data_IF_601507748380
#
_entry.id   IF_601507748380
#
_cell.length_a   1.000
_cell.length_b   1.000
_cell.length_c   1.000
_cell.angle_alpha   90.00
_cell.angle_beta   90.00
_cell.angle_gamma   90.00
#
_symmetry.space_group_name_H-M   'P 1'
#
loop_
_entity.id
_entity.type
_entity.pdbx_description
1 polymer ?
#
# COMPACT_ATOMS: atom_id res chain seq x y z
N UNK A 1 -1.44 4.49 15.68
CA UNK A 1 -0.75 4.88 14.51
C UNK A 1 -1.72 5.15 13.78
N UNK A 2 -1.53 6.17 12.88
CA UNK A 2 -2.40 6.47 11.49
C UNK A 2 -1.69 6.48 10.00
N UNK A 3 -1.44 5.71 9.52
CA UNK A 3 -0.78 5.60 8.50
C UNK A 3 -1.48 6.93 7.25
N UNK A 4 -0.46 7.85 6.48
CA UNK A 4 -1.24 8.16 5.13
C UNK A 4 -0.12 8.17 3.99
N UNK A 5 -0.54 8.00 2.94
CA UNK A 5 0.41 8.26 1.80
C UNK A 5 1.62 8.74 1.59
N UNK A 6 1.92 9.11 2.60
CA UNK A 6 3.02 10.45 2.45
C UNK A 6 4.12 9.03 3.61
N UNK A 7 3.49 8.31 4.52
CA UNK A 7 4.04 7.78 5.32
C UNK A 7 4.97 6.40 4.70
N UNK A 8 6.71 6.36 5.28
CA UNK A 8 7.87 5.72 4.56
C UNK A 8 7.19 4.10 4.39
N UNK A 9 6.24 3.84 5.48
CA UNK A 9 6.03 2.00 5.59
C UNK A 9 4.99 2.43 4.31
N UNK A 10 4.15 3.13 4.27
CA UNK A 10 3.14 2.90 2.83
C UNK A 10 3.81 3.00 1.50
N UNK A 11 4.67 3.98 1.47
CA UNK A 11 5.73 4.02 0.28
C UNK A 11 6.28 2.47 -0.25
N UNK A 12 6.87 1.79 0.93
CA UNK A 12 7.75 0.89 0.94
C UNK A 12 6.36 -0.26 0.22
N UNK A 13 5.46 -0.42 1.04
CA UNK A 13 4.66 -1.74 0.89
C UNK A 13 3.59 -1.54 -0.62
N UNK A 14 3.75 0.03 -1.41
CA UNK A 14 3.37 -0.12 -2.48
C UNK A 14 4.25 -0.01 -3.88
N UNK A 15 5.58 -0.05 -3.42
CA UNK A 15 6.62 0.22 -4.27
C UNK A 15 6.86 -1.46 -4.72
N UNK A 16 6.36 -2.32 -3.36
CA UNK A 16 6.84 -3.91 -3.48
C UNK A 16 5.75 -4.45 -4.19
N UNK A 17 4.24 -3.76 -3.93
CA UNK A 17 2.90 -4.00 -4.68
C UNK A 17 3.11 -4.19 -6.38
N UNK A 18 3.58 -2.64 -6.87
CA UNK A 18 3.48 -2.26 -7.98
C UNK A 18 5.32 -3.21 -8.53
N UNK A 19 5.90 -3.84 -7.89
CA UNK A 19 6.74 -4.30 -8.44
C UNK A 19 6.43 -5.92 -8.70
N UNK A 20 5.33 -6.43 -8.50
CA UNK A 20 4.82 -7.68 -7.86
C UNK A 20 5.54 -8.53 -6.77
N UNK A 21 6.64 -8.00 -5.90
CA UNK A 21 6.92 -9.23 -4.97
C UNK A 21 5.98 -9.56 -4.14
N UNK A 22 5.20 -8.42 -3.97
CA UNK A 22 3.64 -9.03 -3.06
C UNK A 22 2.52 -9.29 -3.82
N UNK A 23 1.30 -9.45 -3.61
CA UNK A 23 0.49 -8.89 -4.01
C UNK A 23 -0.49 -8.26 -2.93
N UNK A 24 -1.65 -7.37 -3.56
CA UNK A 24 -1.98 -6.04 -2.44
C UNK A 24 -3.04 -7.15 -1.22
N UNK A 25 -3.54 -8.60 -1.39
CA UNK A 25 -3.60 -9.64 -0.51
C UNK A 25 -3.03 -9.55 0.65
N UNK A 26 -1.84 -9.64 0.36
CA UNK A 26 -0.18 -10.33 1.44
C UNK A 26 0.03 -9.21 2.38
N UNK A 27 -0.64 -7.62 1.86
CA UNK A 27 -0.45 -6.31 2.65
C UNK A 27 -0.78 -6.82 4.31
N UNK A 28 -0.14 -6.92 5.22
CA UNK A 28 -0.86 -6.62 6.57
C UNK A 28 -1.89 -6.14 7.18
N UNK A 29 -2.89 -6.64 7.91
CA UNK A 29 -4.07 -5.77 8.28
C UNK A 29 -3.46 -5.04 9.66
N UNK A 30 -2.31 -4.05 9.56
CA UNK A 30 -2.26 -3.02 10.93
C UNK A 30 -1.98 -2.01 10.81
N UNK A 31 -3.08 -1.80 11.99
CA UNK A 31 -4.34 -0.73 12.13
C UNK A 31 -4.27 -0.11 10.49
N UNK A 32 -4.39 1.17 9.78
CA UNK A 32 -5.30 1.57 8.37
C UNK A 32 -4.40 1.25 7.59
N UNK A 33 -3.28 0.59 8.02
CA UNK A 33 -2.13 0.32 6.92
C UNK A 33 -2.11 -0.11 5.15
N UNK A 34 -3.59 -1.58 5.12
CA UNK A 34 -4.20 -1.85 4.23
C UNK A 34 -4.81 -1.46 3.33
N UNK A 35 -5.40 -0.39 3.76
CA UNK A 35 -6.68 0.25 3.50
C UNK A 35 -5.84 1.44 2.68
N UNK A 36 -4.99 1.95 3.31
CA UNK A 36 -4.11 3.01 2.38
C UNK A 36 -3.41 2.78 1.70
N UNK A 37 -2.82 1.45 1.19
CA UNK A 37 -1.80 0.94 0.36
C UNK A 37 -2.70 0.64 -0.83
N UNK A 38 -3.87 0.32 -0.29
CA UNK A 38 -4.95 -0.08 -1.30
C UNK A 38 -5.20 0.46 -2.22
N UNK A 39 -5.94 2.13 -1.32
CA UNK A 39 -6.03 3.32 -2.39
C UNK A 39 -4.99 4.05 -3.08
N UNK A 40 -3.65 3.94 -2.51
CA UNK A 40 -2.41 4.46 -3.13
C UNK A 40 -2.47 3.41 -4.58
N UNK A 41 -2.34 2.28 -4.43
CA UNK A 41 -2.50 1.55 -5.23
C UNK A 41 -2.98 1.59 -6.65
N UNK A 42 -4.42 1.70 -5.76
CA UNK A 42 -5.59 1.65 -6.87
C UNK A 42 -5.70 3.36 -7.94
N UNK A 43 -5.41 4.51 -7.41
CA UNK A 43 -5.43 5.79 -7.96
C UNK A 43 -3.95 4.95 -8.95
N UNK A 44 -2.73 4.38 -8.43
CA UNK A 44 -1.72 4.49 -9.70
C UNK A 44 -1.60 3.97 -10.95
N UNK A 45 -3.05 2.66 -10.38
CA UNK A 45 -3.47 1.89 -11.70
C UNK A 45 -4.17 1.80 -12.94
N UNK A 46 -5.29 3.41 -12.17
CA UNK A 46 -6.17 3.58 -13.06
C UNK A 46 -5.74 4.25 -13.92
N UNK A 47 -5.40 4.39 -15.49
CA UNK A 47 -5.16 4.66 -16.30
C UNK A 47 -6.28 5.68 -17.21
#
# INVERSE_FOLDING_TARGET
MNFTKNSGLVKVWVSLVLGGTYKLEEVPRLFNLKEVVTEVVKETTTI
#
